data_IF_531586563919
#
_entry.id   IF_531586563919
#
_cell.length_a   1.000
_cell.length_b   1.000
_cell.length_c   1.000
_cell.angle_alpha   90.00
_cell.angle_beta   90.00
_cell.angle_gamma   90.00
#
_symmetry.space_group_name_H-M   'P 1'
#
loop_
_entity.id
_entity.type
_entity.pdbx_description
1 polymer ?
#
# COMPACT_ATOMS: atom_id res chain seq x y z
N UNK A 1 -25.46 19.63 -1.99
CA UNK A 1 -24.62 18.14 -2.33
C UNK A 1 -23.94 18.05 -3.27
N UNK A 2 -22.45 17.16 -2.41
CA UNK A 2 -22.01 17.25 -4.14
C UNK A 2 -22.13 15.92 -4.97
N UNK A 3 -21.33 15.93 -6.11
CA UNK A 3 -21.87 15.34 -7.22
C UNK A 3 -21.60 13.92 -6.52
N UNK A 4 -20.88 13.37 -5.69
CA UNK A 4 -20.24 11.78 -5.25
C UNK A 4 -21.64 11.89 -3.90
N UNK A 5 -21.89 12.38 -3.86
CA UNK A 5 -23.18 12.50 -2.61
C UNK A 5 -24.81 12.41 -3.97
N UNK A 6 -25.02 13.28 -4.94
CA UNK A 6 -25.83 12.39 -5.38
C UNK A 6 -25.91 11.24 -6.03
N UNK A 7 -24.28 10.93 -6.73
CA UNK A 7 -24.65 9.48 -7.54
C UNK A 7 -25.18 8.41 -6.20
N UNK A 8 -24.36 8.90 -4.58
CA UNK A 8 -24.89 7.94 -4.27
C UNK A 8 -26.37 7.92 -4.13
N UNK A 9 -27.16 8.87 -4.05
CA UNK A 9 -28.60 9.23 -4.14
C UNK A 9 -29.33 8.70 -5.47
N UNK A 10 -28.48 8.91 -6.61
CA UNK A 10 -29.08 8.45 -7.78
C UNK A 10 -29.29 7.10 -8.11
N UNK A 11 -27.91 6.62 -7.83
CA UNK A 11 -27.62 5.13 -8.05
C UNK A 11 -28.14 4.24 -7.10
N UNK A 12 -28.57 4.62 -5.91
CA UNK A 12 -29.54 3.83 -5.17
C UNK A 12 -28.00 2.90 -4.28
N UNK A 13 -26.79 2.98 -4.68
CA UNK A 13 -26.00 2.13 -4.72
C UNK A 13 -25.35 2.41 -3.02
N UNK A 14 -25.61 1.60 -1.84
CA UNK A 14 -25.56 0.85 -0.51
C UNK A 14 -24.43 1.00 -0.46
N UNK A 15 -23.55 2.13 0.66
CA UNK A 15 -21.97 1.26 0.89
C UNK A 15 -22.17 0.12 1.87
N UNK A 16 -21.26 -0.73 1.52
CA UNK A 16 -21.33 -1.93 2.63
C UNK A 16 -20.03 -1.61 3.29
N UNK A 17 -20.44 -1.68 4.46
CA UNK A 17 -19.27 -1.77 6.08
C UNK A 17 -18.48 -3.07 5.57
N UNK A 18 -19.11 -3.67 5.47
CA UNK A 18 -18.33 -5.10 5.39
C UNK A 18 -17.12 -4.88 4.30
N UNK A 19 -17.31 -4.85 3.40
CA UNK A 19 -16.34 -4.34 2.15
C UNK A 19 -15.50 -2.86 2.68
N UNK A 20 -15.70 -2.27 3.84
CA UNK A 20 -14.66 -1.41 4.09
C UNK A 20 -14.61 0.35 3.35
N UNK A 21 -16.13 -0.37 2.29
CA UNK A 21 -16.27 1.03 1.55
C UNK A 21 -16.60 2.63 2.11
N UNK A 22 -15.48 3.64 1.96
CA UNK A 22 -15.93 5.13 2.58
C UNK A 22 -14.97 5.50 1.29
N UNK A 23 -16.40 6.18 0.51
CA UNK A 23 -16.37 6.69 -0.69
C UNK A 23 -15.78 8.98 -0.36
N UNK A 24 -15.19 8.86 -0.94
CA UNK A 24 -14.32 10.37 -1.42
C UNK A 24 -15.07 10.66 -2.05
N UNK A 25 -15.89 11.86 -1.09
CA UNK A 25 -16.50 12.95 -1.57
C UNK A 25 -16.46 14.29 -1.90
N UNK A 26 -15.08 14.74 -2.27
CA UNK A 26 -15.17 15.74 -2.06
C UNK A 26 -13.86 16.42 -3.18
N UNK A 27 -14.19 16.78 -4.32
CA UNK A 27 -13.52 17.15 -5.59
C UNK A 27 -11.84 17.42 -5.37
N UNK A 28 -11.86 18.54 -4.45
CA UNK A 28 -10.47 18.88 -4.35
C UNK A 28 -9.29 18.42 -3.90
N UNK A 29 -10.22 17.38 -2.73
CA UNK A 29 -8.95 16.14 -2.51
C UNK A 29 -8.41 15.17 -3.58
N UNK A 30 -9.69 15.05 -4.48
CA UNK A 30 -9.40 14.15 -5.46
C UNK A 30 -8.14 15.08 -6.30
N UNK A 31 -8.71 15.94 -6.96
CA UNK A 31 -7.71 16.55 -7.76
C UNK A 31 -6.20 16.66 -7.38
N UNK A 32 -6.23 17.14 -6.15
CA UNK A 32 -4.87 17.23 -5.26
C UNK A 32 -4.27 15.57 -5.23
N UNK A 33 -5.11 14.64 -5.26
CA UNK A 33 -4.63 12.80 -5.58
C UNK A 33 -3.84 12.81 -6.70
N UNK A 34 -4.52 13.06 -7.81
CA UNK A 34 -4.28 13.19 -9.08
C UNK A 34 -3.07 13.77 -9.43
N UNK A 35 -2.80 15.04 -8.93
CA UNK A 35 -2.15 15.89 -9.08
C UNK A 35 -0.44 15.64 -8.63
N UNK A 36 -0.82 14.58 -7.40
CA UNK A 36 0.72 14.49 -6.33
C UNK A 36 0.98 13.14 -7.39
N UNK A 37 0.30 12.35 -8.07
CA UNK A 37 0.99 11.27 -9.06
C UNK A 37 1.92 11.82 -10.42
N UNK A 38 1.51 13.43 -10.12
CA UNK A 38 2.45 13.54 -11.72
C UNK A 38 2.01 12.58 -13.28
N UNK A 39 0.73 12.39 -13.62
CA UNK A 39 0.46 11.73 -14.44
C UNK A 39 0.93 12.30 -15.80
N UNK A 40 1.81 11.61 -16.52
CA UNK A 40 1.82 11.93 -18.07
C UNK A 40 0.49 11.32 -19.15
N UNK A 41 0.54 12.07 -19.84
CA UNK A 41 -0.55 11.39 -20.72
C UNK A 41 -0.46 9.79 -21.90
N UNK A 42 0.95 9.45 -21.85
CA UNK A 42 1.41 7.77 -22.15
C UNK A 42 1.39 6.97 -21.18
N UNK A 43 1.35 7.63 -19.75
CA UNK A 43 1.48 6.81 -18.66
C UNK A 43 0.15 5.69 -18.43
N UNK A 44 0.54 4.16 -18.16
CA UNK A 44 -0.19 3.33 -18.29
C UNK A 44 -0.42 3.15 -15.95
N UNK A 45 -1.77 3.90 -16.10
CA UNK A 45 -2.33 3.86 -15.00
C UNK A 45 -3.24 2.97 -14.22
N UNK A 46 -2.87 2.59 -13.18
CA UNK A 46 -3.38 1.34 -12.41
C UNK A 46 -4.21 2.10 -11.09
N UNK A 47 -5.60 1.60 -10.89
CA UNK A 47 -6.76 1.98 -10.29
C UNK A 47 -7.04 0.60 -9.36
N UNK A 48 -6.72 0.70 -8.26
CA UNK A 48 -7.56 -0.44 -7.64
C UNK A 48 -8.85 0.30 -6.36
N UNK A 49 -10.15 -0.23 -6.58
CA UNK A 49 -11.40 0.05 -6.26
C UNK A 49 -11.83 1.52 -6.38
N UNK A 50 -12.04 1.52 -7.67
CA UNK A 50 -12.82 2.59 -8.31
C UNK A 50 -13.64 3.12 -8.01
N UNK A 51 -14.93 2.41 -6.88
CA UNK A 51 -16.19 2.83 -6.53
C UNK A 51 -16.76 3.71 -7.70
N UNK A 52 -17.20 4.23 -7.00
CA UNK A 52 -18.15 5.34 -7.50
C UNK A 52 -17.28 6.52 -9.05
N UNK A 53 -15.73 6.10 -9.09
CA UNK A 53 -15.63 6.55 -9.78
C UNK A 53 -14.74 7.92 -10.13
N UNK A 54 -14.86 8.65 -8.52
CA UNK A 54 -14.01 10.29 -8.17
C UNK A 54 -13.08 10.47 -8.87
N UNK A 55 -12.14 9.24 -8.50
CA UNK A 55 -10.51 9.48 -9.38
C UNK A 55 -10.64 9.21 -10.82
N UNK A 56 -11.11 8.13 -11.10
CA UNK A 56 -11.33 7.30 -12.25
C UNK A 56 -12.23 8.26 -13.48
N UNK A 57 -12.70 9.04 -13.12
CA UNK A 57 -12.86 10.46 -14.17
C UNK A 57 -11.93 11.38 -14.27
N UNK A 58 -11.06 11.29 -13.15
CA UNK A 58 -10.13 12.48 -13.52
C UNK A 58 -9.06 11.56 -13.97
N UNK A 59 -8.32 10.46 -13.79
CA UNK A 59 -7.85 9.83 -14.35
C UNK A 59 -7.74 9.48 -16.53
N UNK A 60 -8.71 9.21 -16.61
CA UNK A 60 -9.06 9.16 -17.93
C UNK A 60 -9.37 10.44 -18.55
N UNK A 61 -8.48 12.09 -17.85
CA UNK A 61 -9.28 13.39 -18.89
C UNK A 61 -7.63 13.26 -18.85
N UNK A 62 -6.44 12.57 -17.56
CA UNK A 62 -4.80 12.78 -17.94
C UNK A 62 -4.38 11.55 -18.59
N UNK A 63 -4.79 10.25 -18.89
CA UNK A 63 -4.31 9.34 -19.12
C UNK A 63 -4.97 8.60 -20.16
N UNK A 64 -4.06 8.10 -21.19
CA UNK A 64 -5.20 7.30 -22.73
C UNK A 64 -4.84 5.86 -22.11
N UNK A 65 -4.30 5.39 -21.12
CA UNK A 65 -4.44 4.04 -20.50
C UNK A 65 -4.91 3.58 -19.05
N UNK A 66 -5.89 3.72 -18.79
CA UNK A 66 -6.44 3.50 -17.16
C UNK A 66 -7.00 1.76 -16.86
N UNK A 67 -6.50 1.55 -16.09
CA UNK A 67 -6.98 0.26 -15.95
C UNK A 67 -7.78 -0.15 -14.28
N UNK A 68 -8.71 -0.28 -14.19
CA UNK A 68 -9.08 -0.33 -12.86
C UNK A 68 -9.26 -2.02 -12.43
N UNK A 69 -9.47 -2.09 -11.02
CA UNK A 69 -9.71 -3.45 -10.65
C UNK A 69 -10.88 -3.20 -9.60
N UNK A 70 -11.79 -3.61 -9.87
CA UNK A 70 -12.91 -3.83 -8.78
C UNK A 70 -13.67 -4.87 -8.49
N UNK A 71 -14.15 -5.15 -6.94
CA UNK A 71 -14.32 -6.74 -6.92
C UNK A 71 -15.83 -6.61 -6.45
N UNK A 72 -16.34 -5.69 -6.17
CA UNK A 72 -18.24 -5.55 -5.94
C UNK A 72 -19.04 -5.71 -7.29
N UNK A 73 -19.48 -6.37 -7.73
CA UNK A 73 -20.72 -6.58 -8.80
C UNK A 73 -20.83 -5.05 -9.75
N UNK A 74 -21.52 -4.20 -8.13
CA UNK A 74 -22.61 -3.21 -8.42
C UNK A 74 -21.80 -2.54 -9.05
N UNK A 75 -20.96 -2.04 -8.35
CA UNK A 75 -19.94 -0.67 -8.68
C UNK A 75 -19.45 -1.43 -10.08
N UNK A 76 -18.91 -2.39 -10.38
CA UNK A 76 -18.00 -2.94 -11.34
C UNK A 76 -19.14 -2.56 -13.19
N UNK A 77 -20.32 -3.43 -12.83
CA UNK A 77 -21.27 -2.75 -13.49
C UNK A 77 -21.36 -1.61 -13.78
N UNK A 78 -21.44 -0.52 -12.61
CA UNK A 78 -21.34 0.97 -12.80
C UNK A 78 -20.51 1.70 -13.38
N UNK A 79 -19.11 1.37 -13.24
CA UNK A 79 -18.24 1.91 -14.02
C UNK A 79 -17.79 1.61 -15.07
N UNK A 80 -18.58 -0.01 -15.98
CA UNK A 80 -18.45 -0.24 -16.68
C UNK A 80 -19.97 0.52 -17.82
N UNK A 81 -20.60 0.57 -17.47
CA UNK A 81 -21.72 1.86 -17.95
C UNK A 81 -21.68 2.81 -17.97
N UNK A 82 -20.65 3.63 -16.87
CA UNK A 82 -20.64 5.02 -16.94
C UNK A 82 -19.10 5.36 -17.66
N UNK A 83 -18.12 4.51 -18.17
CA UNK A 83 -17.26 5.02 -18.96
C UNK A 83 -16.98 3.81 -19.71
N UNK A 84 -17.48 2.63 -20.34
CA UNK A 84 -17.24 1.71 -21.29
C UNK A 84 -15.83 1.62 -22.05
N UNK A 85 -15.51 1.92 -23.05
CA UNK A 85 -14.04 1.36 -23.93
C UNK A 85 -13.01 2.40 -23.34
N UNK A 86 -13.80 3.44 -22.17
CA UNK A 86 -12.67 4.08 -21.94
C UNK A 86 -11.56 4.27 -20.50
N UNK A 87 -11.80 3.19 -20.41
CA UNK A 87 -10.83 2.42 -19.22
C UNK A 87 -10.81 1.03 -19.68
N UNK A 88 -10.15 0.31 -19.10
CA UNK A 88 -9.94 -1.29 -18.76
C UNK A 88 -10.49 -1.46 -18.08
N UNK A 89 -11.84 -2.26 -17.09
CA UNK A 89 -12.07 -2.92 -15.96
C UNK A 89 -11.83 -4.13 -15.95
N UNK A 90 -11.04 -4.72 -14.96
CA UNK A 90 -10.93 -5.85 -14.15
C UNK A 90 -11.43 -6.61 -13.13
N UNK A 91 -12.48 -6.88 -13.42
CA UNK A 91 -13.78 -7.51 -12.05
C UNK A 91 -13.11 -8.55 -11.32
N UNK A 92 -12.38 -8.02 -10.43
CA UNK A 92 -11.85 -9.52 -9.60
C UNK A 92 -11.17 -8.57 -8.65
N UNK A 93 -10.93 -9.87 -7.85
CA UNK A 93 -9.96 -9.29 -5.64
C UNK A 93 -8.79 -8.68 -6.26
N UNK A 94 -8.24 -7.74 -5.83
CA UNK A 94 -7.21 -6.96 -6.46
C UNK A 94 -6.22 -7.59 -5.51
N UNK A 95 -6.13 -8.44 -4.31
CA UNK A 95 -5.37 -9.11 -3.21
C UNK A 95 -4.97 -9.98 -4.17
N UNK A 96 -5.86 -10.94 -5.03
CA UNK A 96 -5.41 -12.20 -5.74
C UNK A 96 -5.18 -11.75 -7.05
N UNK A 97 -5.99 -10.83 -8.09
CA UNK A 97 -5.92 -10.89 -9.01
C UNK A 97 -4.25 -10.66 -9.71
N UNK A 98 -3.93 -10.89 -10.92
CA UNK A 98 -2.38 -10.56 -11.34
C UNK A 98 -2.88 -9.01 -11.52
N UNK A 99 -1.30 -8.22 -11.32
CA UNK A 99 -1.37 -6.81 -11.78
C UNK A 99 -1.24 -6.69 -13.08
N UNK A 100 -2.02 -6.18 -13.94
CA UNK A 100 -1.28 -5.72 -15.16
C UNK A 100 -0.09 -4.97 -15.11
N UNK A 101 0.69 -4.62 -16.49
CA UNK A 101 2.23 -3.87 -16.12
C UNK A 101 1.57 -2.42 -15.81
N UNK A 102 1.88 -1.39 -15.34
CA UNK A 102 1.62 0.48 -14.88
C UNK A 102 2.91 0.75 -14.92
N UNK A 103 2.77 1.91 -14.85
CA UNK A 103 3.56 3.10 -14.56
C UNK A 103 2.94 3.90 -13.41
N UNK A 104 2.22 4.00 -13.10
CA UNK A 104 1.39 4.92 -11.87
C UNK A 104 0.58 4.32 -11.45
N UNK A 105 0.24 3.96 -10.06
CA UNK A 105 -0.72 3.59 -9.23
C UNK A 105 -1.47 4.82 -8.41
N UNK A 106 -2.62 4.84 -8.53
CA UNK A 106 -3.42 5.81 -7.94
C UNK A 106 -4.84 5.09 -7.36
N UNK A 107 -4.86 5.09 -5.86
CA UNK A 107 -6.07 4.48 -5.43
C UNK A 107 -6.45 5.07 -4.15
N UNK A 108 -7.66 4.63 -3.92
CA UNK A 108 -8.40 5.27 -2.22
C UNK A 108 -8.59 3.95 -1.83
N UNK A 109 -7.42 3.51 -1.05
CA UNK A 109 -7.37 2.20 -0.61
C UNK A 109 -8.81 1.64 0.33
N UNK A 110 -9.57 0.44 -0.16
CA UNK A 110 -10.08 0.01 1.10
C UNK A 110 -9.35 -0.24 2.25
N UNK A 111 -9.69 0.18 3.77
CA UNK A 111 -8.57 -0.14 4.93
C UNK A 111 -8.39 -1.51 4.61
N UNK A 112 -9.30 -2.44 4.69
CA UNK A 112 -8.93 -3.57 5.42
C UNK A 112 -8.13 -4.36 4.00
N UNK A 113 -7.87 -3.81 2.99
CA UNK A 113 -6.79 -4.54 2.18
C UNK A 113 -5.29 -3.69 1.67
N UNK A 114 -5.43 -2.52 2.92
CA UNK A 114 -4.31 -1.75 2.71
C UNK A 114 -2.79 -2.58 2.23
N UNK A 115 -2.42 -3.29 3.37
CA UNK A 115 -1.59 -3.96 4.01
C UNK A 115 -1.00 -4.98 2.12
N UNK A 116 -2.09 -5.98 2.09
CA UNK A 116 -1.50 -6.63 0.92
C UNK A 116 -1.28 -6.32 -0.30
N UNK A 117 -2.28 -4.93 -0.24
CA UNK A 117 -1.92 -4.31 -1.64
C UNK A 117 -1.14 -3.45 -1.76
N UNK A 118 -0.43 -2.84 -0.81
CA UNK A 118 1.04 -2.20 -0.55
C UNK A 118 2.00 -2.97 -0.69
N UNK A 119 2.21 -4.62 -0.12
CA UNK A 119 3.17 -5.37 -0.14
C UNK A 119 3.45 -5.96 -1.70
N UNK A 120 2.61 -5.98 -2.61
CA UNK A 120 1.77 -7.00 -3.64
C UNK A 120 2.55 -5.35 -4.79
N UNK A 121 2.20 -4.33 -4.59
CA UNK A 121 2.66 -3.17 -5.34
C UNK A 121 4.08 -3.24 -5.06
N UNK A 122 4.93 -3.49 -4.27
CA UNK A 122 6.58 -3.29 -3.83
C UNK A 122 6.90 -4.23 -4.74
N UNK A 123 6.17 -5.37 -5.28
CA UNK A 123 6.93 -6.35 -6.13
C UNK A 123 6.43 -6.08 -8.01
N UNK A 124 6.40 -4.87 -8.10
CA UNK A 124 6.47 -5.05 -9.55
C UNK A 124 7.04 -3.43 -9.78
N UNK A 125 7.62 -2.85 -10.94
CA UNK A 125 8.13 -2.04 -11.61
C UNK A 125 6.96 -0.51 -11.73
N UNK A 126 7.27 0.67 -10.92
CA UNK A 126 6.41 1.80 -11.43
C UNK A 126 7.46 3.15 -11.20
N UNK A 127 6.42 3.68 -11.48
CA UNK A 127 7.37 5.51 -11.47
C UNK A 127 7.32 6.09 -10.02
N UNK A 128 5.72 5.88 -9.87
CA UNK A 128 5.09 6.71 -8.81
C UNK A 128 3.49 5.82 -8.35
N UNK A 129 3.24 6.12 -7.21
CA UNK A 129 2.03 5.41 -6.38
C UNK A 129 1.63 6.86 -5.39
N UNK A 130 0.53 6.94 -5.56
CA UNK A 130 -0.37 8.10 -4.69
C UNK A 130 -1.32 7.23 -4.00
N UNK A 131 -1.03 6.74 -2.81
CA UNK A 131 -2.11 5.93 -2.19
C UNK A 131 -3.33 6.76 -1.08
N UNK A 132 -4.24 6.81 -1.10
CA UNK A 132 -5.14 7.05 -0.24
C UNK A 132 -5.49 6.19 1.07
N UNK A 133 -5.01 6.05 2.66
CA UNK A 133 -4.46 5.04 3.96
C UNK A 133 -5.36 5.49 5.16
N UNK A 134 -5.52 5.13 5.55
CA UNK A 134 -5.72 5.59 7.28
C UNK A 134 -4.33 6.49 7.70
N UNK A 135 -4.99 7.18 8.29
CA UNK A 135 -3.49 8.29 8.81
C UNK A 135 -3.05 7.17 9.74
N UNK A 136 -2.96 6.10 10.58
CA UNK A 136 -2.22 5.49 11.38
C UNK A 136 -1.32 4.59 10.91
N UNK A 137 -2.11 3.71 9.63
CA UNK A 137 -1.37 3.53 8.82
C UNK A 137 -0.26 3.86 7.64
N UNK A 138 -0.56 5.23 7.35
CA UNK A 138 0.22 6.26 6.81
C UNK A 138 1.76 6.93 7.56
N UNK A 139 1.22 6.71 8.89
CA UNK A 139 2.12 6.63 10.05
C UNK A 139 3.40 5.87 10.39
N UNK A 140 2.57 4.56 10.26
CA UNK A 140 3.77 3.24 10.11
C UNK A 140 4.55 2.99 8.64
N UNK A 141 3.78 3.92 7.46
CA UNK A 141 4.40 3.87 6.70
C UNK A 141 6.05 4.54 6.73
N UNK A 142 6.53 5.52 7.16
CA UNK A 142 6.84 6.19 7.28
C UNK A 142 7.48 6.39 8.82
N UNK A 143 7.19 5.58 9.98
CA UNK A 143 8.25 5.28 11.17
C UNK A 143 8.94 5.85 11.23
N UNK A 144 9.58 6.25 12.42
CA UNK A 144 11.40 6.08 12.65
C UNK A 144 11.38 5.13 13.55
N UNK A 145 12.66 4.29 13.88
CA UNK A 145 13.02 2.97 14.30
C UNK A 145 12.57 3.83 16.24
N UNK A 146 12.50 2.70 16.75
CA UNK A 146 11.91 2.53 18.09
C UNK A 146 10.49 3.33 18.78
N UNK A 147 9.77 3.94 17.36
CA UNK A 147 9.10 4.53 17.44
C UNK A 147 7.64 3.96 17.65
N UNK A 148 6.80 3.70 18.29
CA UNK A 148 5.54 2.61 18.41
C UNK A 148 5.14 2.30 16.70
N UNK A 149 5.07 2.54 16.11
CA UNK A 149 4.29 2.62 14.57
C UNK A 149 5.37 2.01 13.90
N UNK A 150 6.82 2.09 14.13
CA UNK A 150 7.97 1.23 13.57
C UNK A 150 7.34 -0.43 13.46
N UNK A 151 7.26 -0.88 11.65
CA UNK A 151 6.84 -2.47 11.86
C UNK A 151 7.34 -2.76 10.70
N UNK A 152 6.80 -4.01 10.22
CA UNK A 152 7.26 -4.76 9.43
C UNK A 152 7.00 -3.90 8.12
N UNK A 153 5.86 -2.82 7.49
CA UNK A 153 5.87 -2.43 7.14
C UNK A 153 6.81 -1.30 6.52
N UNK A 154 6.98 -0.59 7.15
CA UNK A 154 8.17 0.67 7.31
C UNK A 154 9.24 0.03 6.81
N UNK A 155 9.65 -1.31 7.61
CA UNK A 155 11.06 -1.86 7.08
C UNK A 155 11.11 -2.01 5.57
N UNK A 156 10.08 -2.73 5.14
CA UNK A 156 10.09 -3.26 3.43
C UNK A 156 9.62 -1.86 2.67
N UNK A 157 8.69 -0.91 2.95
CA UNK A 157 9.29 0.35 2.24
C UNK A 157 10.36 1.30 1.99
N UNK A 158 10.91 0.86 3.20
CA UNK A 158 11.99 1.74 3.56
C UNK A 158 13.34 1.15 2.80
N UNK A 159 13.54 -0.42 2.11
CA UNK A 159 14.48 -1.05 1.47
C UNK A 159 13.91 -0.91 0.27
N UNK A 160 12.74 -0.36 -0.11
CA UNK A 160 12.41 -0.40 -1.72
C UNK A 160 11.94 0.80 -2.53
N UNK A 161 11.63 2.02 -1.19
CA UNK A 161 10.67 3.06 -1.66
C UNK A 161 10.73 3.88 -0.81
N UNK A 162 11.53 5.66 -1.60
CA UNK A 162 10.50 6.72 -0.26
C UNK A 162 9.43 6.58 -0.62
N UNK A 163 8.76 7.06 0.87
CA UNK A 163 7.37 7.16 0.65
C UNK A 163 7.16 8.90 1.81
N UNK A 164 5.84 9.62 1.17
CA UNK A 164 6.20 10.84 1.62
C UNK A 164 4.57 10.91 1.95
N UNK A 165 4.21 11.42 3.05
CA UNK A 165 3.14 11.94 3.78
C UNK A 165 2.46 12.85 3.11
N UNK A 166 2.04 12.94 1.89
CA UNK A 166 1.19 14.26 1.33
C UNK A 166 0.67 15.05 2.23
N UNK A 167 -0.59 14.55 2.57
CA UNK A 167 -1.54 15.56 2.91
C UNK A 167 -2.11 14.53 4.47
N UNK A 168 -3.17 15.09 5.06
CA UNK A 168 -4.09 14.67 6.16
C UNK A 168 -5.41 14.91 5.51
N UNK A 169 -6.42 13.91 5.18
CA UNK A 169 -7.91 14.24 4.78
C UNK A 169 -8.83 13.88 5.58
N UNK A 170 -9.25 14.61 6.07
CA UNK A 170 -10.40 14.60 7.49
C UNK A 170 -11.53 13.39 6.76
N UNK A 171 -11.65 12.67 7.82
CA UNK A 171 -13.07 11.68 7.53
C UNK A 171 -14.22 12.25 7.46
N UNK A 172 -14.80 13.42 7.36
CA UNK A 172 -15.58 14.75 7.18
C UNK A 172 -15.73 14.09 5.58
N UNK A 173 -14.88 14.09 4.73
CA UNK A 173 -14.37 14.07 2.98
C UNK A 173 -15.08 12.46 2.61
N UNK A 174 -15.46 11.84 3.51
CA UNK A 174 -16.10 10.68 3.07
C UNK A 174 -17.34 10.51 3.22
N UNK A 175 -17.98 9.26 2.40
CA UNK A 175 -19.50 8.97 2.61
C UNK A 175 -19.99 7.61 2.47
N UNK A 176 -20.07 6.59 3.65
CA UNK A 176 -20.00 6.73 5.03
C UNK A 176 -18.85 7.91 5.45
N UNK A 177 -19.28 8.20 6.62
CA UNK A 177 -17.77 8.86 7.48
C UNK A 177 -16.91 7.81 7.54
N UNK A 178 -15.68 7.46 8.09
CA UNK A 178 -15.01 6.95 8.33
C UNK A 178 -14.58 6.98 10.19
N UNK A 179 -14.17 6.45 10.59
CA UNK A 179 -13.75 6.83 12.52
C UNK A 179 -12.58 7.50 12.34
N UNK A 180 -11.60 7.74 11.81
CA UNK A 180 -10.41 8.35 11.79
C UNK A 180 -10.01 8.74 10.36
N UNK A 181 -9.24 9.56 10.39
CA UNK A 181 -8.88 10.30 9.22
C UNK A 181 -8.07 9.69 8.32
N UNK A 182 -7.97 9.63 7.08
CA UNK A 182 -6.84 9.42 6.04
C UNK A 182 -5.59 10.37 5.69
N UNK A 183 -4.67 9.51 5.07
CA UNK A 183 -4.00 10.49 4.66
C UNK A 183 -3.04 9.69 3.39
N UNK A 184 -2.64 11.04 2.33
CA UNK A 184 -2.35 10.96 0.91
C UNK A 184 -0.71 10.44 1.47
N UNK A 185 -0.45 9.42 0.51
CA UNK A 185 0.83 9.23 1.05
C UNK A 185 1.55 8.44 -0.86
N UNK A 186 2.72 9.21 -0.89
CA UNK A 186 3.27 9.39 -2.36
C UNK A 186 4.70 8.07 -2.01
N UNK A 187 4.53 7.25 -2.87
CA UNK A 187 5.10 6.02 -2.61
C UNK A 187 6.60 5.92 -4.16
N UNK A 188 7.74 6.24 -3.96
CA UNK A 188 8.57 6.72 -5.16
C UNK A 188 9.61 5.22 -5.14
N UNK A 189 9.61 4.41 -6.26
CA UNK A 189 10.90 3.16 -6.17
C UNK A 189 11.45 3.64 -5.76
N UNK A 190 12.97 3.31 -5.20
CA UNK A 190 14.56 3.61 -5.06
C UNK A 190 14.91 2.21 -5.22
N UNK A 191 16.67 2.46 -5.59
CA UNK A 191 17.72 1.26 -5.61
C UNK A 191 17.41 1.30 -3.75
N UNK A 192 17.52 -0.01 -3.50
CA UNK A 192 17.86 -0.41 -1.93
C UNK A 192 19.39 0.38 -1.41
N UNK A 193 18.64 0.89 -0.24
CA UNK A 193 19.98 2.22 0.64
C UNK A 193 20.99 1.26 1.08
N UNK A 194 20.78 -0.16 1.07
CA UNK A 194 22.07 -1.00 1.63
C UNK A 194 21.88 -2.67 0.98
N UNK A 195 23.23 -3.29 0.54
CA UNK A 195 22.71 -4.61 -0.13
C UNK A 195 22.46 -5.67 1.50
N UNK A 196 21.66 -6.62 0.92
CA UNK A 196 21.45 -7.99 1.34
C UNK A 196 21.81 -9.11 0.70
N UNK A 197 22.51 -10.49 0.91
CA UNK A 197 22.83 -11.35 0.05
C UNK A 197 21.67 -12.17 -0.13
N UNK A 198 20.93 -12.11 0.52
CA UNK A 198 19.34 -12.91 -0.29
C UNK A 198 18.22 -11.75 0.61
N UNK A 199 17.36 -10.84 -0.52
CA UNK A 199 16.17 -10.35 -0.08
C UNK A 199 15.05 -11.12 0.45
N UNK A 200 15.05 -12.21 -0.10
CA UNK A 200 13.84 -13.74 0.70
C UNK A 200 14.34 -13.89 2.22
N UNK A 201 15.75 -13.51 2.53
CA UNK A 201 15.69 -14.25 3.71
C UNK A 201 15.78 -12.86 4.73
N UNK A 202 15.88 -11.61 4.02
CA UNK A 202 16.21 -10.35 4.24
C UNK A 202 14.37 -9.96 4.64
N UNK A 203 13.51 -10.51 3.95
CA UNK A 203 12.08 -9.29 4.24
C UNK A 203 11.37 -11.20 5.64
N UNK A 204 12.12 -12.35 5.23
CA UNK A 204 11.29 -13.34 6.25
C UNK A 204 12.07 -13.21 7.50
N UNK A 205 13.12 -13.06 7.75
CA UNK A 205 13.63 -12.47 8.74
C UNK A 205 12.93 -11.49 9.89
N UNK A 206 12.83 -10.38 8.65
CA UNK A 206 11.28 -8.92 9.36
C UNK A 206 10.49 -9.71 9.35
N UNK A 207 9.82 -10.28 8.58
CA UNK A 207 8.69 -10.87 9.30
C UNK A 207 8.48 -11.30 10.39
N UNK A 208 9.56 -12.58 10.71
CA UNK A 208 9.15 -13.30 11.82
C UNK A 208 9.50 -12.88 12.84
N UNK A 209 10.54 -11.86 12.81
CA UNK A 209 10.69 -11.09 14.12
C UNK A 209 9.94 -9.70 14.49
N UNK A 210 9.07 -9.34 13.24
CA UNK A 210 7.96 -8.20 13.70
C UNK A 210 6.57 -9.14 13.84
N UNK A 211 6.38 -10.05 13.72
CA UNK A 211 5.61 -10.92 15.09
C UNK A 211 5.40 -11.20 15.71
N UNK A 212 6.97 -11.68 16.52
CA UNK A 212 6.92 -11.44 17.74
C UNK A 212 7.75 -10.21 18.45
N UNK A 213 7.30 -9.17 17.99
CA UNK A 213 8.24 -7.53 18.30
C UNK A 213 8.45 -7.83 19.74
N UNK A 214 7.49 -8.41 20.92
CA UNK A 214 7.89 -8.49 22.09
C UNK A 214 8.92 -9.10 22.54
N UNK A 215 9.77 -10.19 21.80
CA UNK A 215 10.63 -11.26 21.94
C UNK A 215 12.22 -10.40 21.55
N UNK A 216 13.18 -11.45 21.97
CA UNK A 216 14.77 -10.73 21.58
C UNK A 216 14.41 -11.72 20.48
N UNK A 217 15.32 -11.16 19.52
CA UNK A 217 15.45 -11.88 18.50
C UNK A 217 15.57 -12.97 17.93
N UNK A 218 17.01 -13.40 18.63
CA UNK A 218 17.43 -14.90 18.94
C UNK A 218 16.29 -15.78 19.01
N UNK A 219 15.50 -15.95 20.13
CA UNK A 219 14.07 -16.65 20.38
C UNK A 219 13.13 -16.29 19.11
N UNK A 220 12.67 -15.24 18.18
CA UNK A 220 12.13 -15.12 17.39
C UNK A 220 12.29 -16.37 16.30
N UNK A 221 13.50 -16.14 16.14
CA UNK A 221 14.20 -16.46 15.07
C UNK A 221 14.30 -17.90 15.16
N UNK A 222 15.04 -18.71 16.23
CA UNK A 222 14.93 -19.59 16.65
C UNK A 222 13.93 -20.53 16.97
N UNK A 223 12.77 -19.60 17.14
CA UNK A 223 11.42 -20.58 17.24
C UNK A 223 10.48 -20.43 15.60
N UNK A 224 11.49 -20.24 14.66
CA UNK A 224 11.03 -20.30 13.17
C UNK A 224 12.20 -21.17 12.25
N UNK A 225 13.04 -21.90 13.26
CA UNK A 225 13.96 -22.76 12.78
C UNK A 225 14.61 -21.87 11.87
N UNK A 226 14.91 -20.80 11.92
CA UNK A 226 16.09 -20.10 11.19
C UNK A 226 17.69 -19.70 11.40
N UNK A 227 17.65 -20.19 12.65
CA UNK A 227 19.11 -20.57 13.43
C UNK A 227 19.59 -21.37 13.37
N UNK A 228 20.69 -21.67 12.86
CA UNK A 228 21.90 -22.43 12.94
C UNK A 228 22.46 -22.83 14.19
N UNK A 229 22.62 -23.92 14.88
CA UNK A 229 23.36 -24.11 16.30
C UNK A 229 24.66 -23.96 16.22
N UNK A 230 25.43 -23.14 16.95
CA UNK A 230 26.74 -22.44 16.63
C UNK A 230 26.91 -21.17 15.85
N UNK A 231 26.18 -20.16 15.13
CA UNK A 231 26.07 -19.65 14.35
C UNK A 231 26.84 -18.37 15.07
N UNK A 232 27.53 -17.43 14.19
CA UNK A 232 27.72 -16.17 14.80
C UNK A 232 27.31 -14.92 14.36
N UNK A 233 25.85 -14.72 14.55
CA UNK A 233 24.70 -13.75 14.37
C UNK A 233 24.57 -12.31 15.10
N UNK A 234 24.77 -11.55 14.57
CA UNK A 234 24.43 -10.23 15.39
C UNK A 234 23.28 -10.29 16.20
N UNK A 235 22.82 -9.22 17.09
CA UNK A 235 21.78 -8.89 17.69
C UNK A 235 20.74 -9.61 18.01
N UNK A 236 21.25 -10.81 18.74
CA UNK A 236 20.16 -11.23 18.87
C UNK A 236 19.75 -11.36 20.41
N UNK A 237 20.09 -10.52 21.37
CA UNK A 237 19.86 -10.18 22.53
C UNK A 237 19.03 -8.76 22.26
N UNK A 238 18.92 -8.39 21.14
CA UNK A 238 18.14 -7.29 20.78
C UNK A 238 16.39 -7.38 20.44
N UNK A 239 15.79 -6.11 20.09
CA UNK A 239 14.78 -6.14 20.03
C UNK A 239 14.25 -5.75 18.46
N UNK A 240 13.50 -6.36 17.47
CA UNK A 240 13.47 -5.84 16.38
C UNK A 240 13.26 -4.73 16.39
N UNK A 241 12.35 -3.66 17.44
CA UNK A 241 11.88 -2.20 17.03
C UNK A 241 13.10 -1.68 17.57
N UNK A 242 14.17 -1.69 17.89
CA UNK A 242 15.45 -1.07 18.54
C UNK A 242 16.31 -0.74 16.77
N UNK A 243 15.87 -2.04 16.18
CA UNK A 243 17.45 -2.35 15.12
C UNK A 243 17.21 -0.97 13.83
N UNK A 244 17.49 -0.49 13.08
CA UNK A 244 17.52 -0.22 11.89
C UNK A 244 17.63 -0.98 10.81
N UNK A 245 16.80 -0.94 9.28
CA UNK A 245 16.90 -1.65 8.49
C UNK A 245 17.89 -2.34 7.61
N UNK A 246 19.01 -1.64 8.00
CA UNK A 246 20.42 -2.16 7.70
C UNK A 246 20.40 -3.41 9.11
N UNK A 247 20.58 -3.04 9.88
CA UNK A 247 20.91 -4.05 11.20
C UNK A 247 20.39 -5.59 10.70
N UNK A 248 18.73 -5.65 10.29
CA UNK A 248 17.71 -6.18 10.20
C UNK A 248 19.20 -7.43 9.12
N UNK A 249 19.22 -6.06 8.10
CA UNK A 249 20.42 -6.66 6.62
C UNK A 249 21.22 -7.89 7.45
N UNK A 250 22.21 -7.21 8.37
CA UNK A 250 23.07 -8.10 9.01
C UNK A 250 23.15 -9.36 9.34
N UNK A 251 21.94 -9.58 10.48
CA UNK A 251 21.19 -10.36 10.89
C UNK A 251 20.63 -11.62 9.19
N UNK A 252 20.17 -11.05 8.22
CA UNK A 252 19.50 -11.75 7.26
C UNK A 252 21.34 -12.53 6.69
N UNK A 253 22.24 -11.52 5.90
CA UNK A 253 23.70 -12.02 5.71
C UNK A 253 24.19 -12.97 6.82
N UNK A 254 24.45 -12.90 7.92
CA UNK A 254 24.94 -14.16 9.02
C UNK A 254 23.97 -15.31 8.89
N UNK A 255 22.95 -15.47 8.82
CA UNK A 255 21.84 -16.30 8.24
C UNK A 255 22.38 -17.38 7.26
N UNK A 256 22.25 -16.27 6.06
CA UNK A 256 23.04 -16.95 4.72
C UNK A 256 23.67 -17.40 4.43
N UNK A 257 25.20 -17.25 5.32
CA UNK A 257 26.52 -17.03 5.40
C UNK A 257 26.59 -18.92 6.30
N UNK A 258 25.40 -18.95 7.84
CA UNK A 258 25.78 -20.28 7.96
C UNK A 258 24.94 -21.25 7.84
N UNK A 259 24.19 -21.37 6.37
CA UNK A 259 23.62 -21.88 5.43
C UNK A 259 24.87 -22.85 4.60
N UNK A 260 25.88 -21.53 4.34
CA UNK A 260 26.94 -22.11 3.53
C UNK A 260 27.76 -23.54 3.96
#
# INVERSE_FOLDING_TARGET
>A
MNETGRLIADTGIVPKKSKGQNFLIDDRVADRHIGYAGIERSDRVLEVGPGLGILTRRLIEVSDDVTCIEIDDILADYITETYGDRLNLIHADAVKAKFPEFDVFVSNLPYSVSTPIIFKLLDHSFRTAVVMVQKEFADRMVADVGSPDYSRLTVNLFYRADCEIMETVPASRFNPRPKVDSALVRITPRKAPFNVLDEKVFFKVTEVAFNHRRKKIGTALKSAGMIVPGSDIPYLDERIEHLRPAEIGEIADAIVRSRQ
#
